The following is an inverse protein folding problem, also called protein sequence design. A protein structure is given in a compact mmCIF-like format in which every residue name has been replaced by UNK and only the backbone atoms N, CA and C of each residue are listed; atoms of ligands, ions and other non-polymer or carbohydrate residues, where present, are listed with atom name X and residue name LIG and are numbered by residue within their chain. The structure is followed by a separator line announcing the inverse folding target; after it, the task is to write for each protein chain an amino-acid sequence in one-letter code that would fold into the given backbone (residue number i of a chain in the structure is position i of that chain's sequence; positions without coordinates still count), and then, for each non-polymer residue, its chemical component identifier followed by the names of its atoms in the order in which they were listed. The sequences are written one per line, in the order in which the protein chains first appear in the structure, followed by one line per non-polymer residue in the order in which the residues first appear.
data_IF_282607305436
#
_entry.id   IF_282607305436
#
_cell.length_a   1.000
_cell.length_b   1.000
_cell.length_c   1.000
_cell.angle_alpha   90.00
_cell.angle_beta   90.00
_cell.angle_gamma   90.00
#
_symmetry.space_group_name_H-M   'P 1'
#
loop_
_entity.id
_entity.type
_entity.pdbx_description
1 polymer ?
#
# COMPACT_ATOMS: atom_id res chain seq x y z
N UNK A 1 -11.12 0.12 3.05
CA UNK A 1 -10.53 0.29 2.30
C UNK A 1 -10.15 -0.65 1.31
N UNK A 2 -11.34 -1.23 0.67
CA UNK A 2 -10.98 -2.16 -0.45
C UNK A 2 -10.69 -2.12 -0.86
N UNK A 3 -10.68 -1.37 -2.15
CA UNK A 3 -10.48 -0.68 -3.39
C UNK A 3 -8.83 -1.08 -3.64
N UNK A 4 -7.81 -0.95 -2.73
CA UNK A 4 -6.29 -1.70 -3.17
C UNK A 4 -6.30 -3.31 -3.11
N UNK A 5 -7.86 -4.11 -2.19
CA UNK A 5 -7.63 -5.33 -2.71
C UNK A 5 -7.63 -5.97 -3.90
N UNK A 6 -9.30 -5.23 -4.18
CA UNK A 6 -9.94 -5.11 -5.64
C UNK A 6 -8.74 -5.01 -6.71
N UNK A 7 -7.97 -3.91 -6.19
CA UNK A 7 -6.81 -3.57 -7.31
C UNK A 7 -5.67 -4.21 -7.53
N UNK A 8 -5.43 -4.78 -6.54
CA UNK A 8 -3.88 -5.64 -6.33
C UNK A 8 -4.92 -7.44 -6.78
N UNK A 9 -5.88 -7.54 -6.61
CA UNK A 9 -6.19 -8.89 -7.35
C UNK A 9 -6.24 -8.82 -8.83
N UNK A 10 -7.12 -8.22 -9.50
CA UNK A 10 -7.05 -7.42 -10.59
C UNK A 10 -5.63 -7.30 -11.64
N UNK A 11 -4.39 -6.65 -10.51
CA UNK A 11 -3.38 -6.53 -10.99
C UNK A 11 -1.93 -8.15 -11.28
N UNK A 12 -2.49 -8.77 -9.90
CA UNK A 12 -2.20 -10.12 -10.23
C UNK A 12 -3.04 -11.03 -11.13
N UNK A 13 -4.07 -11.02 -11.65
CA UNK A 13 -5.04 -11.74 -12.71
C UNK A 13 -4.87 -11.63 -13.99
N UNK A 14 -4.74 -9.99 -14.28
CA UNK A 14 -4.11 -9.08 -15.65
C UNK A 14 -2.90 -9.19 -16.23
N UNK A 15 -2.12 -9.60 -15.13
CA UNK A 15 -0.72 -9.59 -15.53
C UNK A 15 0.29 -10.90 -16.33
N UNK A 16 0.55 -10.53 -17.25
CA UNK A 16 0.66 -12.25 -18.30
C UNK A 16 2.30 -12.64 -17.33
N UNK A 17 2.70 -13.44 -17.74
CA UNK A 17 3.99 -13.97 -17.18
C UNK A 17 5.42 -13.25 -17.64
N UNK A 18 5.08 -12.94 -18.98
CA UNK A 18 5.96 -11.69 -19.77
C UNK A 18 6.20 -10.47 -18.66
N UNK A 19 5.37 -9.88 -18.71
CA UNK A 19 5.28 -8.40 -17.61
C UNK A 19 5.60 -8.35 -16.36
N UNK A 20 5.46 -9.72 -15.49
CA UNK A 20 6.10 -10.16 -14.21
C UNK A 20 7.51 -10.37 -14.34
N UNK A 21 8.08 -10.04 -15.41
CA UNK A 21 9.98 -10.49 -15.44
C UNK A 21 10.06 -8.55 -16.33
N UNK A 22 9.14 -8.00 -16.92
CA UNK A 22 9.42 -6.84 -16.81
C UNK A 22 9.95 -5.63 -15.79
N UNK A 23 11.16 -5.17 -15.88
CA UNK A 23 11.40 -4.44 -14.97
C UNK A 23 11.40 -3.14 -14.85
N UNK A 24 11.00 -1.83 -14.53
CA UNK A 24 11.16 -0.57 -14.38
C UNK A 24 12.49 0.11 -14.52
N UNK A 25 13.26 0.49 -15.28
CA UNK A 25 14.15 1.03 -15.89
C UNK A 25 14.43 2.12 -14.11
N UNK A 26 15.76 1.95 -13.54
CA UNK A 26 16.41 2.80 -12.19
C UNK A 26 15.96 1.67 -11.01
N UNK A 27 14.84 1.13 -11.01
CA UNK A 27 14.44 0.27 -9.62
C UNK A 27 13.98 -1.70 -9.89
N UNK A 28 15.08 -1.92 -10.82
CA UNK A 28 15.04 -3.63 -11.24
C UNK A 28 15.34 -4.32 -9.90
N UNK A 29 16.35 -3.51 -9.17
CA UNK A 29 15.94 -4.28 -7.43
C UNK A 29 14.67 -4.64 -6.79
N UNK A 30 13.48 -3.91 -7.61
CA UNK A 30 12.09 -4.21 -6.91
C UNK A 30 10.82 -5.25 -7.94
N UNK A 31 10.52 -6.05 -7.25
CA UNK A 31 9.76 -6.57 -7.61
C UNK A 31 8.51 -5.45 -8.48
N UNK A 32 8.24 -6.67 -9.28
CA UNK A 32 6.67 -5.30 -10.05
C UNK A 32 5.50 -5.02 -8.86
N UNK A 33 5.59 -6.46 -7.59
CA UNK A 33 4.51 -6.34 -6.32
C UNK A 33 5.03 -4.90 -5.34
N UNK A 34 6.78 -4.83 -5.47
CA UNK A 34 6.85 -3.86 -4.73
C UNK A 34 6.48 -2.94 -5.32
N UNK A 35 6.57 -2.51 -6.81
CA UNK A 35 6.58 -1.82 -7.40
C UNK A 35 4.98 -1.02 -7.12
N UNK A 36 4.02 -1.91 -7.58
CA UNK A 36 2.49 -1.73 -7.09
C UNK A 36 2.20 -1.00 -5.71
N UNK A 37 2.81 -1.40 -4.68
CA UNK A 37 2.63 -0.97 -3.74
C UNK A 37 3.09 0.48 -3.41
N UNK A 38 4.72 0.56 -3.88
CA UNK A 38 5.08 2.02 -3.76
C UNK A 38 4.77 2.94 -4.53
N UNK A 39 3.81 2.98 -5.69
CA UNK A 39 3.07 3.56 -6.43
C UNK A 39 1.88 3.59 -5.53
N UNK A 40 1.03 3.06 -5.11
CA UNK A 40 0.05 2.99 -4.04
C UNK A 40 0.49 4.57 -2.96
N UNK A 41 1.95 3.65 -2.26
CA UNK A 41 2.17 4.92 -0.79
C UNK A 41 2.54 6.21 -1.58
N UNK A 42 2.84 6.32 -2.78
CA UNK A 42 3.24 8.10 -3.75
C UNK A 42 1.94 8.52 -4.32
N UNK A 43 1.01 7.97 -4.42
CA UNK A 43 0.01 8.62 -4.83
C UNK A 43 -0.77 9.51 -3.38
N UNK A 44 -0.42 9.01 -1.95
CA UNK A 44 -0.69 10.11 -0.64
C UNK A 44 0.15 10.66 0.10
N UNK A 45 1.82 10.60 -0.79
CA UNK A 45 2.83 11.38 -0.63
C UNK A 45 2.23 13.17 -0.39
N UNK A 46 2.61 13.54 0.99
CA UNK A 46 1.73 15.11 0.70
C UNK A 46 3.07 15.78 2.70
N UNK A 47 2.99 16.97 1.89
CA UNK A 47 3.47 17.81 3.01
C UNK A 47 2.88 18.82 3.51
N UNK A 48 2.34 18.84 5.34
CA UNK A 48 1.59 19.68 5.58
C UNK A 48 2.74 20.77 6.92
N UNK A 49 2.60 22.02 6.87
CA UNK A 49 2.54 23.38 8.01
C UNK A 49 1.45 22.58 8.84
N UNK A 50 2.20 22.80 10.54
CA UNK A 50 1.58 22.29 11.37
C UNK A 50 -0.18 22.80 11.28
N UNK A 51 -0.67 24.14 10.89
CA UNK A 51 -1.82 24.45 10.58
C UNK A 51 -2.33 23.47 9.32
N UNK A 52 -1.77 23.96 8.66
CA UNK A 52 -2.05 22.80 7.66
C UNK A 52 -2.78 21.37 8.08
N UNK A 53 -2.08 20.74 8.92
CA UNK A 53 -2.49 19.37 9.24
C UNK A 53 -3.78 19.01 10.70
N UNK A 54 -3.59 20.54 11.27
CA UNK A 54 -4.68 20.89 11.99
C UNK A 54 -5.79 20.58 11.38
N UNK A 55 -5.88 21.75 10.33
CA UNK A 55 -7.27 21.54 9.34
C UNK A 55 -7.55 20.56 8.97
N UNK A 56 -6.21 19.66 8.47
CA UNK A 56 -6.53 18.28 7.61
C UNK A 56 -7.25 17.18 8.79
N UNK A 57 -6.85 17.40 10.02
CA UNK A 57 -7.72 16.14 10.94
C UNK A 57 -9.03 16.94 11.54
N UNK A 58 -9.33 18.13 11.07
CA UNK A 58 -10.98 18.63 10.83
C UNK A 58 -11.67 17.37 9.24
N UNK A 59 -11.25 17.31 8.62
CA UNK A 59 -11.63 16.38 7.45
C UNK A 59 -11.94 14.88 7.72
N UNK A 60 -12.98 14.41 6.77
CA UNK A 60 -13.75 13.18 7.10
C UNK A 60 -12.55 11.59 6.42
N UNK A 61 -11.85 12.38 5.95
CA UNK A 61 -10.67 11.25 5.65
C UNK A 61 -9.12 11.37 6.26
N UNK A 62 -8.70 10.35 6.72
CA UNK A 62 -7.44 10.88 7.55
C UNK A 62 -6.07 11.39 6.79
N UNK A 63 -5.31 12.23 7.25
CA UNK A 63 -4.30 12.75 6.04
C UNK A 63 -3.86 11.67 5.46
N UNK A 64 -2.73 11.78 4.21
CA UNK A 64 -2.21 10.85 3.33
C UNK A 64 -1.36 9.66 3.77
N UNK A 65 -0.58 10.29 4.85
CA UNK A 65 0.53 9.17 5.38
C UNK A 65 -0.11 8.07 6.44
N UNK A 66 -1.29 8.57 7.03
CA UNK A 66 -2.19 7.53 7.45
C UNK A 66 -3.23 6.57 7.02
N UNK A 67 -3.40 7.25 5.94
CA UNK A 67 -3.83 6.40 4.37
C UNK A 67 -3.28 5.66 4.05
N UNK A 68 -2.36 5.59 3.98
CA UNK A 68 -1.19 4.60 3.02
C UNK A 68 -0.70 4.00 3.97
N UNK A 69 -0.55 4.25 5.46
CA UNK A 69 -0.08 3.19 6.39
C UNK A 69 -0.86 2.58 7.14
N UNK A 70 -1.96 2.77 7.67
CA UNK A 70 -2.74 1.96 8.08
C UNK A 70 -3.54 0.94 7.00
N UNK A 71 -3.78 1.26 5.60
CA UNK A 71 -3.83 0.51 4.75
C UNK A 71 -3.03 -0.80 4.41
N UNK A 72 -1.78 -0.28 4.12
CA UNK A 72 -0.86 -1.64 3.84
C UNK A 72 -0.69 -1.85 5.36
N UNK A 73 -0.43 -1.59 6.55
CA UNK A 73 -0.70 -2.26 7.62
C UNK A 73 -1.59 -3.82 7.99
N UNK A 74 -2.74 -3.59 6.95
CA UNK A 74 -3.61 -4.35 7.38
C UNK A 74 -3.74 -5.39 6.06
N UNK A 75 -2.43 -5.18 4.80
CA UNK A 75 -2.34 -6.13 4.03
C UNK A 75 -1.66 -7.08 3.89
N UNK A 76 -1.84 -8.31 3.72
CA UNK A 76 -0.90 -9.79 3.50
C UNK A 76 0.23 -9.49 2.63
N UNK A 77 -0.63 -9.25 1.24
CA UNK A 77 0.34 -8.99 0.42
C UNK A 77 1.68 -8.11 0.05
N UNK A 78 1.49 -7.21 0.71
CA UNK A 78 2.12 -6.11 1.16
C UNK A 78 3.48 -6.65 2.25
N UNK A 79 3.25 -7.39 3.23
CA UNK A 79 3.72 -7.70 4.23
C UNK A 79 4.68 -8.86 3.76
N UNK A 80 4.08 -9.80 2.44
CA UNK A 80 4.92 -10.43 2.09
C UNK A 80 5.98 -10.14 0.85
N UNK A 81 5.30 -9.30 -0.20
CA UNK A 81 6.28 -8.29 -0.98
C UNK A 81 7.42 -7.88 -0.38
N UNK A 82 7.26 -7.42 0.71
CA UNK A 82 8.51 -6.65 1.95
C UNK A 82 9.34 -7.79 2.33
N UNK A 83 8.66 -8.53 2.53
CA UNK A 83 9.31 -9.93 3.66
C UNK A 83 9.35 -9.14 4.58
N UNK A 84 7.99 -8.39 5.61
CA UNK A 84 7.98 -8.13 6.88
C UNK A 84 7.86 -9.11 8.24
N UNK A 85 8.75 -8.99 9.09
CA UNK A 85 8.57 -9.82 9.85
C UNK A 85 7.10 -9.89 10.77
N UNK A 86 6.53 -10.89 10.82
CA UNK A 86 5.33 -10.84 12.15
C UNK A 86 5.71 -9.98 13.33
N UNK A 87 4.40 -9.44 13.95
CA UNK A 87 4.30 -8.58 14.60
C UNK A 87 5.00 -7.30 14.87
N UNK A 88 5.45 -6.83 13.68
CA UNK A 88 6.41 -5.63 13.62
C UNK A 88 5.25 -4.52 13.08
N UNK A 89 5.44 -2.97 12.73
CA UNK A 89 4.50 -2.25 12.98
C UNK A 89 4.03 -2.08 11.59
N UNK A 90 4.90 -2.58 10.58
CA UNK A 90 3.39 -2.63 9.28
C UNK A 90 3.59 -4.83 8.94
N UNK A 91 3.44 -5.21 10.00
CA UNK A 91 2.78 -6.66 9.80
C UNK A 91 2.33 -7.22 11.13
N UNK A 92 1.23 -6.49 11.94
CA UNK A 92 0.75 -6.66 12.93
C UNK A 92 0.03 -7.96 12.79
N UNK A 93 -0.07 -8.65 14.24
CA UNK A 93 -1.03 -9.78 14.27
C UNK A 93 -2.06 -9.90 14.10
N UNK A 94 -2.69 -8.67 14.85
CA UNK A 94 -4.41 -8.07 14.20
C UNK A 94 -4.43 -7.45 13.15
N UNK A 95 -4.92 -7.78 12.46
CA UNK A 95 -5.30 -7.07 10.85
C UNK A 95 -6.82 -7.01 10.80
N UNK A 96 -7.57 -5.97 10.35
CA UNK A 96 -8.72 -5.77 10.29
C UNK A 96 -9.08 -5.91 8.52
N UNK A 97 -10.06 -7.11 8.37
CA UNK A 97 -10.68 -6.99 6.92
C UNK A 97 -11.99 -6.85 7.29
N UNK A 98 -12.46 -6.04 6.53
CA UNK A 98 -14.13 -6.11 6.65
C UNK A 98 -14.61 -6.20 5.10
N UNK A 99 -14.09 -6.65 4.38
CA UNK A 99 -14.51 -7.67 3.21
C UNK A 99 -14.03 -8.42 2.93
N UNK A 100 -14.24 -9.36 2.64
CA UNK A 100 -13.76 -11.14 2.37
C UNK A 100 -14.24 -11.75 1.73
N UNK A 101 -15.09 -11.64 0.80
CA UNK A 101 -15.78 -12.83 -0.23
C UNK A 101 -14.81 -12.68 -1.78
#
# INVERSE_FOLDING_TARGET
MNGILGAFSAYQNNVYEGEKKLKLPGLENYSNDQIFFMGFGMIWCSLYTNDGLVQQLNDIHPPGYIRAIMTLRHFDEFAKSWNCNKSTYMNPDKKCKLWVD
#
